data_IF_614701112780
#
_entry.id   IF_614701112780
#
_cell.length_a   1.000
_cell.length_b   1.000
_cell.length_c   1.000
_cell.angle_alpha   90.00
_cell.angle_beta   90.00
_cell.angle_gamma   90.00
#
_symmetry.space_group_name_H-M   'P 1'
#
loop_
_entity.id
_entity.type
_entity.pdbx_description
1 polymer ?
#
# COMPACT_ATOMS: atom_id res chain seq x y z
N UNK A 1 0.94 7.36 23.61
CA UNK A 1 0.28 6.32 22.46
C UNK A 1 0.38 7.02 21.17
N UNK A 2 1.95 6.81 20.56
CA UNK A 2 2.22 7.44 19.31
C UNK A 2 1.21 6.54 18.46
N UNK A 3 0.03 7.50 17.75
CA UNK A 3 -0.61 6.61 16.72
C UNK A 3 0.31 7.07 15.79
N UNK A 4 1.29 6.15 15.27
CA UNK A 4 2.41 6.27 13.68
C UNK A 4 1.30 6.41 12.64
N UNK A 5 0.51 7.18 12.25
CA UNK A 5 0.08 7.39 10.59
C UNK A 5 1.35 7.46 10.00
N UNK A 6 1.60 6.60 8.74
CA UNK A 6 2.54 7.11 7.71
C UNK A 6 1.50 7.79 7.13
N UNK A 7 1.87 8.94 6.58
CA UNK A 7 1.13 9.86 5.47
C UNK A 7 2.43 10.11 4.98
N UNK A 8 2.17 9.98 3.21
CA UNK A 8 2.53 10.46 2.23
C UNK A 8 1.92 11.25 1.32
N UNK A 9 2.23 12.80 1.25
CA UNK A 9 1.34 13.88 0.94
C UNK A 9 2.20 14.33 -0.33
N UNK A 10 1.77 14.54 -1.78
CA UNK A 10 2.79 14.47 -2.42
C UNK A 10 1.45 15.33 -3.66
N UNK A 11 2.01 16.90 -3.97
CA UNK A 11 0.81 17.59 -5.19
C UNK A 11 -0.22 16.94 -5.30
N UNK A 12 -1.44 17.14 -4.09
CA UNK A 12 -2.84 16.81 -4.50
C UNK A 12 -3.02 15.07 -4.34
N UNK A 13 -2.36 14.70 -4.18
CA UNK A 13 -2.41 12.76 -3.75
C UNK A 13 -1.60 13.08 -2.14
N UNK A 14 -2.42 12.13 -1.43
CA UNK A 14 -2.59 11.29 -0.47
C UNK A 14 -2.78 9.70 0.10
N UNK A 15 -1.35 9.64 0.65
CA UNK A 15 -1.71 7.91 1.52
C UNK A 15 -1.67 8.08 2.66
N UNK A 16 -2.16 7.72 3.44
CA UNK A 16 -2.53 7.26 4.91
C UNK A 16 -2.94 6.01 5.03
N UNK A 17 -1.79 5.70 6.14
CA UNK A 17 -1.72 4.20 6.45
C UNK A 17 -2.08 3.98 8.21
N UNK A 18 -3.24 3.73 8.66
CA UNK A 18 -3.71 3.50 10.35
C UNK A 18 -3.36 2.10 10.53
N UNK A 19 -2.84 1.51 11.78
CA UNK A 19 -2.83 0.66 12.11
C UNK A 19 -3.87 0.55 13.42
N UNK A 20 -4.67 -0.25 12.36
CA UNK A 20 -5.77 -0.22 13.71
C UNK A 20 -5.75 -1.68 14.40
N UNK A 21 -5.62 -2.60 14.66
CA UNK A 21 -4.69 -3.67 15.37
C UNK A 21 -4.26 -5.12 14.81
N UNK A 22 -3.71 -5.60 15.55
CA UNK A 22 -2.83 -7.03 14.79
C UNK A 22 -3.91 -8.28 16.16
N UNK A 23 -4.31 -9.15 15.08
CA UNK A 23 -4.60 -10.55 15.85
C UNK A 23 -3.84 -11.59 15.18
N UNK A 24 -3.18 -12.39 16.17
CA UNK A 24 -2.21 -13.30 15.71
C UNK A 24 -0.73 -12.93 14.72
N UNK A 25 -0.61 -13.52 14.08
CA UNK A 25 0.08 -13.20 13.19
C UNK A 25 0.08 -11.96 11.86
N UNK A 26 -1.62 -11.58 12.25
CA UNK A 26 -2.36 -10.93 11.18
C UNK A 26 -2.42 -9.28 11.81
N UNK A 27 -1.92 -8.52 10.58
CA UNK A 27 -1.93 -6.46 10.75
C UNK A 27 -2.84 -6.47 10.15
N UNK A 28 -4.07 -5.54 10.70
CA UNK A 28 -5.29 -4.79 10.02
C UNK A 28 -4.89 -3.10 9.90
N UNK A 29 -4.21 -2.74 8.72
CA UNK A 29 -4.30 -1.05 8.59
C UNK A 29 -5.98 -0.58 8.03
N UNK A 30 -5.85 0.77 8.32
CA UNK A 30 -6.48 1.64 7.69
C UNK A 30 -5.98 2.00 6.81
N UNK A 31 -6.55 2.07 5.37
CA UNK A 31 -5.73 2.65 4.26
C UNK A 31 -6.62 3.74 3.92
N UNK A 32 -5.96 5.18 3.85
CA UNK A 32 -6.97 6.09 2.99
C UNK A 32 -5.84 6.87 2.01
N UNK A 33 -6.67 7.05 0.70
CA UNK A 33 -5.68 7.66 -0.88
C UNK A 33 -6.86 8.49 -0.98
N UNK A 34 -6.03 9.68 -1.30
CA UNK A 34 -6.81 10.49 -2.13
C UNK A 34 -5.82 10.81 -3.26
N UNK A 35 -6.63 11.05 -4.89
CA UNK A 35 -5.69 11.76 -5.62
C UNK A 35 -6.33 13.15 -6.55
N UNK A 36 -6.37 14.01 -6.51
CA UNK A 36 -7.09 14.85 -7.12
C UNK A 36 -8.46 14.64 -5.97
N UNK A 37 -9.98 15.16 -6.79
CA UNK A 37 -11.50 15.13 -6.42
C UNK A 37 -11.58 13.18 -5.71
N UNK A 38 -10.84 12.06 -6.14
CA UNK A 38 -11.00 10.79 -5.97
C UNK A 38 -10.44 10.68 -4.37
N UNK A 39 -11.20 9.97 -3.58
CA UNK A 39 -10.69 10.14 -2.30
C UNK A 39 -11.48 8.64 -1.56
N UNK A 40 -11.02 7.50 -1.34
CA UNK A 40 -11.07 6.13 -0.62
C UNK A 40 -10.45 5.91 0.66
N UNK A 41 -11.14 5.09 1.34
CA UNK A 41 -10.54 4.27 2.43
C UNK A 41 -11.40 2.81 2.70
N UNK A 42 -10.52 1.76 2.68
CA UNK A 42 -10.42 0.41 2.90
C UNK A 42 -9.76 0.05 4.39
N UNK A 43 -10.22 -0.69 4.99
CA UNK A 43 -9.55 -1.33 5.75
C UNK A 43 -8.57 -2.77 5.04
N UNK A 44 -7.19 -2.99 5.32
CA UNK A 44 -6.37 -4.16 4.62
C UNK A 44 -5.47 -4.42 5.44
N UNK A 45 -6.18 -6.29 5.76
CA UNK A 45 -5.33 -7.51 6.49
C UNK A 45 -4.38 -7.67 5.87
N UNK A 46 -3.12 -7.72 6.37
CA UNK A 46 -1.73 -8.49 5.95
C UNK A 46 -1.30 -9.10 7.33
N UNK A 47 -0.94 -10.48 6.72
CA UNK A 47 -0.12 -11.23 7.36
C UNK A 47 1.26 -11.21 7.69
N UNK A 48 1.69 -11.37 8.77
CA UNK A 48 3.26 -10.81 9.07
C UNK A 48 4.59 -11.38 8.23
N UNK A 49 4.27 -12.57 7.66
CA UNK A 49 4.62 -13.52 6.54
C UNK A 49 4.79 -12.55 5.26
N UNK A 50 3.66 -12.46 4.86
CA UNK A 50 3.39 -11.41 3.47
C UNK A 50 3.88 -10.41 3.54
N UNK A 51 4.00 -9.34 4.59
CA UNK A 51 4.79 -7.90 5.14
C UNK A 51 6.39 -8.39 4.73
N UNK A 52 6.91 -9.25 5.17
CA UNK A 52 8.27 -9.58 5.24
C UNK A 52 8.43 -9.73 3.66
N UNK A 53 8.14 -10.39 3.33
CA UNK A 53 8.17 -10.74 1.42
C UNK A 53 8.03 -9.18 0.81
N UNK A 54 7.10 -8.47 1.25
CA UNK A 54 6.86 -7.22 1.07
C UNK A 54 8.22 -6.27 0.94
N UNK A 55 8.71 -6.28 1.99
CA UNK A 55 9.80 -5.93 2.35
C UNK A 55 10.97 -5.89 1.70
N UNK A 56 11.05 -7.34 1.50
CA UNK A 56 12.27 -7.92 0.46
C UNK A 56 12.42 -7.93 -0.80
N UNK A 57 11.29 -7.03 -1.47
CA UNK A 57 10.16 -7.49 -2.90
C UNK A 57 10.71 -5.63 -2.75
N UNK A 58 10.43 -4.95 -2.17
CA UNK A 58 10.21 -3.62 -2.08
C UNK A 58 11.95 -2.90 -2.21
N UNK A 59 12.65 -3.65 -1.04
CA UNK A 59 14.35 -3.23 -1.01
C UNK A 59 14.68 -3.62 -1.97
N UNK A 60 14.52 -5.12 -3.04
CA UNK A 60 15.19 -5.11 -4.26
C UNK A 60 14.58 -4.66 -5.04
N UNK A 61 13.91 -4.30 -5.40
CA UNK A 61 13.37 -3.32 -6.13
C UNK A 61 14.25 -2.04 -6.38
N UNK A 62 14.31 -0.98 -4.83
CA UNK A 62 15.10 -0.13 -4.66
C UNK A 62 16.34 0.10 -4.93
N UNK A 63 16.79 -1.33 -4.87
CA UNK A 63 18.45 -1.65 -4.94
C UNK A 63 18.63 -1.85 -6.42
N UNK A 64 17.72 -2.62 -7.56
CA UNK A 64 17.55 -2.55 -8.96
C UNK A 64 17.22 -1.78 -9.56
N UNK A 65 16.51 -0.53 -9.20
CA UNK A 65 15.48 0.73 -9.32
C UNK A 65 14.67 0.16 -10.85
N UNK A 66 13.79 -1.23 -10.29
CA UNK A 66 12.91 -1.35 -11.78
C UNK A 66 12.21 -2.92 -10.76
N UNK A 67 11.04 -3.48 -10.69
CA UNK A 67 10.41 -4.74 -10.62
C UNK A 67 9.11 -4.08 -10.29
N UNK A 68 8.64 -5.24 -9.82
CA UNK A 68 6.70 -4.85 -9.28
C UNK A 68 6.82 -5.81 -8.31
N UNK A 69 6.03 -5.38 -6.96
CA UNK A 69 5.82 -6.00 -6.29
C UNK A 69 4.20 -5.66 -5.30
N UNK A 70 3.17 -6.73 -5.30
CA UNK A 70 1.85 -6.66 -5.39
C UNK A 70 1.60 -7.05 -4.18
N UNK A 71 1.02 -5.86 -2.89
CA UNK A 71 0.56 -6.09 -1.76
C UNK A 71 -1.20 -6.36 -1.90
N UNK A 72 -1.73 -7.79 -1.55
CA UNK A 72 -2.76 -8.44 -1.03
C UNK A 72 -3.53 -8.49 -0.15
N UNK A 73 -4.83 -8.30 0.11
CA UNK A 73 -5.47 -7.73 1.31
C UNK A 73 -5.85 -9.51 1.61
N UNK A 74 -5.82 -9.48 2.88
CA UNK A 74 -6.59 -11.10 3.38
C UNK A 74 -7.49 -11.75 3.51
N UNK A 75 -8.24 -11.05 3.35
CA UNK A 75 -10.14 -10.99 3.75
C UNK A 75 -10.63 -9.86 2.64
N UNK A 76 -10.27 -9.60 1.42
CA UNK A 76 -11.12 -9.09 0.23
C UNK A 76 -10.20 -8.98 -1.00
N UNK A 77 -11.15 -9.05 -2.24
CA UNK A 77 -9.63 -8.78 -3.42
C UNK A 77 -9.46 -7.64 -3.64
N UNK A 78 -8.77 -6.76 -2.44
CA UNK A 78 -7.96 -5.14 -2.60
C UNK A 78 -6.87 -6.20 -3.08
N UNK A 79 -5.89 -4.47 -3.39
CA UNK A 79 -4.92 -5.25 -3.76
C UNK A 79 -4.11 -3.48 -4.07
N UNK A 80 -2.65 -3.70 -3.84
CA UNK A 80 -1.90 -2.69 -4.15
C UNK A 80 -0.49 -3.19 -4.83
N UNK A 81 -0.61 -2.52 -6.33
CA UNK A 81 0.78 -2.78 -6.62
C UNK A 81 1.73 -1.74 -6.86
N UNK A 82 3.10 -1.91 -6.30
CA UNK A 82 4.32 -1.39 -6.72
C UNK A 82 4.97 -1.24 -8.17
N UNK A 83 5.15 -0.93 -8.87
CA UNK A 83 5.81 -0.98 -10.42
C UNK A 83 6.74 -0.38 -10.57
N UNK A 84 7.86 -0.35 -10.89
CA UNK A 84 9.56 0.38 -11.07
C UNK A 84 9.78 0.05 -12.41
N UNK A 85 9.44 0.86 -13.36
CA UNK A 85 10.11 1.03 -14.46
C UNK A 85 11.72 1.29 -14.30
N UNK A 86 12.60 1.06 -15.47
CA UNK A 86 14.12 1.21 -15.71
C UNK A 86 14.49 2.83 -15.29
N UNK A 87 15.05 3.11 -13.99
CA UNK A 87 15.96 4.60 -14.22
C UNK A 87 14.91 4.92 -12.68
N UNK A 88 14.09 4.05 -11.74
CA UNK A 88 13.43 4.46 -10.83
C UNK A 88 12.09 4.81 -10.42
N UNK A 89 11.31 5.27 -11.74
CA UNK A 89 10.34 5.33 -12.19
C UNK A 89 8.94 4.53 -11.71
N UNK A 90 8.79 4.77 -10.22
CA UNK A 90 7.80 4.28 -9.85
C UNK A 90 6.03 4.46 -10.05
N UNK A 91 5.16 3.99 -10.01
CA UNK A 91 3.68 4.41 -10.19
C UNK A 91 3.18 3.06 -8.68
N UNK A 92 2.38 3.61 -8.43
CA UNK A 92 1.66 2.89 -7.61
C UNK A 92 -0.21 2.76 -7.61
N UNK A 93 -0.17 1.68 -7.92
CA UNK A 93 -1.87 1.51 -8.43
C UNK A 93 -2.24 0.22 -7.62
N UNK A 94 -4.14 0.10 -7.84
CA UNK A 94 -4.97 -0.82 -7.26
C UNK A 94 -5.74 -0.35 -6.91
N UNK A 95 -6.29 -1.40 -6.49
CA UNK A 95 -8.17 -1.51 -5.73
C UNK A 95 -8.29 -1.44 -4.65
N UNK A 96 -8.82 -0.98 -3.88
CA UNK A 96 -9.19 -0.50 -2.78
C UNK A 96 -10.46 0.01 -2.81
N UNK A 97 -11.28 -1.00 -2.15
CA UNK A 97 -12.62 -0.84 -2.01
C UNK A 97 -13.70 -1.04 -3.29
N UNK A 98 -14.46 -1.65 -3.56
CA UNK A 98 -15.05 -1.98 -4.93
C UNK A 98 -15.25 -0.62 -5.54
N UNK A 99 -14.42 -0.51 -6.62
CA UNK A 99 -14.73 0.30 -7.54
C UNK A 99 -13.74 1.38 -7.66
N UNK A 100 -12.41 1.65 -6.74
CA UNK A 100 -11.63 2.69 -6.45
C UNK A 100 -10.29 2.43 -7.67
N UNK A 101 -9.99 3.06 -8.31
CA UNK A 101 -8.28 2.42 -8.98
C UNK A 101 -7.63 3.29 -8.34
N UNK A 102 -6.66 3.71 -7.52
CA UNK A 102 -5.56 4.37 -7.53
C UNK A 102 -4.32 4.58 -8.65
N UNK A 103 -4.36 5.79 -8.34
CA UNK A 103 -2.59 5.86 -9.77
C UNK A 103 -2.13 7.02 -8.74
N UNK A 104 -0.80 6.65 -8.02
CA UNK A 104 -0.14 7.37 -7.88
C UNK A 104 1.50 7.78 -8.59
#
# INVERSE_FOLDING_TARGET
MLQDNMIINLEGKELIVEHLYTVEDYFTFRIRVKSGDFSGTSNFCISKEALLSIFEKLTKMHKELKGCCEINDSDSDAYITFDMDKFGHMSVYGQIAEAMKIIL
#
